data_IF_758735904410
#
_entry.id   IF_758735904410
#
_cell.length_a   1.000
_cell.length_b   1.000
_cell.length_c   1.000
_cell.angle_alpha   90.00
_cell.angle_beta   90.00
_cell.angle_gamma   90.00
#
_symmetry.space_group_name_H-M   'P 1'
#
loop_
_entity.id
_entity.type
_entity.pdbx_description
1 polymer ?
#
# COMPACT_ATOMS: atom_id res chain seq x y z
N UNK A 1 -14.67 -13.12 -1.67
CA UNK A 1 -13.58 -14.30 -1.41
C UNK A 1 -13.57 -14.45 -0.01
N UNK A 2 -12.74 -15.35 0.43
CA UNK A 2 -12.51 -15.07 2.48
C UNK A 2 -11.45 -14.46 2.24
N UNK A 3 -11.12 -13.81 3.18
CA UNK A 3 -9.59 -13.29 3.20
C UNK A 3 -8.45 -14.19 3.92
N UNK A 4 -7.81 -14.50 3.21
CA UNK A 4 -6.55 -14.89 3.73
C UNK A 4 -5.27 -13.78 4.43
N UNK A 5 -5.05 -14.01 5.81
CA UNK A 5 -4.18 -13.42 6.61
C UNK A 5 -2.61 -14.31 6.23
N UNK A 6 -1.63 -13.20 6.36
CA UNK A 6 -0.54 -13.77 6.41
C UNK A 6 -0.13 -13.97 7.75
N UNK A 7 0.87 -14.82 7.92
CA UNK A 7 1.40 -15.51 9.11
C UNK A 7 1.97 -13.70 10.25
N UNK A 8 1.55 -13.91 11.50
CA UNK A 8 2.31 -12.85 12.14
C UNK A 8 3.89 -12.67 12.23
N UNK A 9 4.28 -11.59 12.16
CA UNK A 9 5.47 -11.61 12.31
C UNK A 9 6.45 -10.89 13.34
N UNK A 10 6.94 -11.79 13.79
CA UNK A 10 7.62 -12.08 15.48
C UNK A 10 9.18 -11.53 15.25
N UNK A 11 10.02 -11.26 16.36
CA UNK A 11 11.44 -11.06 16.57
C UNK A 11 12.07 -12.70 16.13
N UNK A 12 13.37 -12.54 15.55
CA UNK A 12 14.00 -13.98 15.13
C UNK A 12 13.68 -14.44 13.50
N UNK A 13 12.14 -13.71 12.91
CA UNK A 13 11.55 -14.45 12.03
C UNK A 13 12.38 -13.86 10.37
N UNK A 14 12.40 -14.60 9.40
CA UNK A 14 13.19 -13.99 8.40
C UNK A 14 12.66 -12.82 7.88
N UNK A 15 13.02 -11.92 7.18
CA UNK A 15 12.55 -10.81 5.85
C UNK A 15 13.10 -11.18 4.95
N UNK A 16 12.18 -11.28 3.42
CA UNK A 16 12.68 -11.53 2.32
C UNK A 16 13.00 -9.82 1.16
N UNK A 17 14.04 -9.38 1.11
CA UNK A 17 14.37 -8.41 0.57
C UNK A 17 14.25 -8.56 -1.13
N UNK A 18 13.89 -7.64 -1.36
CA UNK A 18 13.47 -7.79 -3.55
C UNK A 18 13.33 -6.14 -3.84
N UNK A 19 13.99 -6.11 -5.27
CA UNK A 19 14.01 -4.79 -5.91
C UNK A 19 12.81 -4.76 -6.83
N UNK A 20 11.61 -4.64 -6.93
CA UNK A 20 10.41 -4.88 -7.87
C UNK A 20 10.19 -3.91 -8.67
N UNK A 21 10.41 -2.55 -8.45
CA UNK A 21 10.46 -1.70 -9.19
C UNK A 21 11.56 -1.26 -10.00
N UNK A 22 11.89 0.58 -9.19
CA UNK A 22 13.42 1.31 -9.73
C UNK A 22 14.33 0.65 -8.74
N UNK A 23 15.61 0.95 -9.07
CA UNK A 23 17.13 0.41 -8.38
C UNK A 23 17.02 1.18 -7.26
N UNK A 24 17.84 0.81 -6.30
CA UNK A 24 18.08 1.50 -4.98
C UNK A 24 19.61 1.34 -4.95
N UNK A 25 20.27 2.31 -4.25
CA UNK A 25 21.70 2.51 -4.23
C UNK A 25 22.31 0.99 -3.33
N UNK A 26 23.40 0.03 -3.49
CA UNK A 26 23.59 -0.60 -3.02
C UNK A 26 24.13 -0.68 -1.89
N UNK A 27 24.17 0.64 -0.92
CA UNK A 27 25.12 1.36 0.30
C UNK A 27 23.97 1.63 0.91
N UNK A 28 23.08 1.77 0.04
CA UNK A 28 21.69 2.43 1.03
C UNK A 28 21.00 1.13 1.39
N UNK A 29 21.13 0.05 0.79
CA UNK A 29 20.29 -1.21 0.57
C UNK A 29 20.85 -1.91 1.83
N UNK A 30 22.03 -2.18 1.79
CA UNK A 30 22.96 -2.66 3.08
C UNK A 30 22.62 -1.88 4.34
N UNK A 31 22.61 -0.60 4.48
CA UNK A 31 22.63 -0.16 5.47
C UNK A 31 21.50 -0.57 6.60
N UNK A 32 20.21 -0.18 5.73
CA UNK A 32 18.92 -0.48 5.52
C UNK A 32 18.55 -1.89 6.11
N UNK A 33 19.46 -2.99 5.37
CA UNK A 33 19.24 -4.61 5.94
C UNK A 33 19.79 -4.24 7.40
N UNK A 34 20.94 -3.71 7.77
CA UNK A 34 21.71 -3.49 8.94
C UNK A 34 20.90 -3.21 10.14
N UNK A 35 19.75 -2.17 9.48
CA UNK A 35 19.33 -1.84 10.43
C UNK A 35 17.57 -2.99 10.75
N UNK A 36 17.84 -3.51 9.86
CA UNK A 36 16.62 -4.77 10.05
C UNK A 36 17.13 -5.83 11.10
N UNK A 37 18.42 -6.29 10.91
CA UNK A 37 19.22 -7.16 11.55
C UNK A 37 19.26 -6.39 12.74
N UNK A 38 19.71 -5.50 13.14
CA UNK A 38 19.74 -4.90 14.60
C UNK A 38 18.74 -5.19 15.30
N UNK A 39 17.26 -4.63 14.61
CA UNK A 39 15.88 -4.98 15.18
C UNK A 39 15.71 -5.84 15.22
N UNK A 40 16.44 -7.30 15.30
CA UNK A 40 16.14 -8.80 15.58
C UNK A 40 15.74 -9.75 14.74
N UNK A 41 15.84 -9.01 13.44
CA UNK A 41 15.38 -9.85 12.17
C UNK A 41 16.44 -10.71 11.43
N UNK A 42 16.19 -11.58 10.88
CA UNK A 42 16.96 -11.76 10.04
C UNK A 42 16.86 -11.34 8.69
N UNK A 43 18.03 -11.86 7.47
CA UNK A 43 17.61 -11.46 6.27
C UNK A 43 17.66 -12.38 5.30
N UNK A 44 17.14 -12.14 3.98
CA UNK A 44 17.48 -12.87 2.65
C UNK A 44 17.42 -12.17 2.21
N UNK A 45 18.24 -12.19 0.73
CA UNK A 45 18.22 -10.98 -0.05
C UNK A 45 18.15 -11.58 -1.46
N UNK A 46 17.22 -11.46 -2.15
CA UNK A 46 16.84 -11.57 -4.06
C UNK A 46 18.08 -11.49 -4.36
N UNK A 47 18.44 -12.43 -5.85
CA UNK A 47 19.02 -12.28 -6.18
C UNK A 47 19.28 -11.44 -7.18
N UNK A 48 18.21 -10.58 -7.48
CA UNK A 48 18.36 -9.85 -8.46
C UNK A 48 18.33 -8.33 -8.07
N UNK A 49 18.33 -7.90 -6.53
CA UNK A 49 17.83 -6.91 -5.58
C UNK A 49 19.06 -5.72 -6.23
N UNK A 50 20.22 -5.87 -6.31
CA UNK A 50 21.29 -5.09 -6.79
C UNK A 50 21.56 -4.66 -8.22
N UNK A 51 20.78 -5.23 -9.15
CA UNK A 51 20.44 -5.08 -10.52
C UNK A 51 19.79 -3.63 -10.49
N UNK A 52 20.40 -3.23 -11.98
CA UNK A 52 19.99 -2.15 -12.56
C UNK A 52 19.73 -2.33 -14.17
N UNK A 53 18.71 -1.71 -14.62
CA UNK A 53 18.46 -2.28 -16.27
C UNK A 53 17.61 -0.73 -16.31
N UNK A 54 17.94 0.54 -16.98
CA UNK A 54 18.33 1.35 -16.79
C UNK A 54 17.64 2.52 -15.83
N UNK A 55 16.08 2.22 -15.78
CA UNK A 55 15.25 2.95 -14.10
C UNK A 55 14.74 2.28 -13.79
N UNK A 56 14.95 0.87 -14.30
CA UNK A 56 14.13 -0.59 -13.25
C UNK A 56 15.39 -1.29 -12.87
N UNK A 57 15.01 -2.00 -11.66
CA UNK A 57 16.18 -2.94 -10.77
C UNK A 57 15.94 -4.53 -11.65
N UNK A 58 16.43 -4.71 -13.02
CA UNK A 58 16.18 -5.42 -13.72
C UNK A 58 15.17 -5.79 -14.28
N UNK A 59 14.91 -6.86 -15.17
CA UNK A 59 14.01 -7.39 -16.08
C UNK A 59 12.81 -7.58 -15.89
N UNK A 60 11.57 -7.74 -15.86
CA UNK A 60 10.32 -8.38 -15.37
C UNK A 60 10.16 -9.68 -15.14
N UNK A 61 10.69 -10.72 -15.55
CA UNK A 61 10.98 -11.81 -15.36
C UNK A 61 11.95 -12.37 -13.93
N UNK A 62 13.06 -11.58 -14.20
CA UNK A 62 14.04 -10.84 -12.81
C UNK A 62 13.64 -10.56 -11.71
N UNK A 63 12.83 -9.71 -11.77
CA UNK A 63 11.96 -9.61 -10.84
C UNK A 63 10.67 -10.26 -10.11
N UNK A 64 9.60 -10.51 -10.83
CA UNK A 64 9.13 -11.76 -10.46
C UNK A 64 9.89 -12.78 -10.17
N UNK A 65 11.09 -13.76 -10.46
CA UNK A 65 11.43 -14.72 -9.93
C UNK A 65 11.87 -14.18 -8.38
N UNK A 66 12.77 -13.18 -7.92
CA UNK A 66 13.09 -12.80 -6.36
C UNK A 66 11.92 -13.08 -6.07
N UNK A 67 10.48 -12.36 -6.49
CA UNK A 67 9.40 -12.11 -5.58
C UNK A 67 8.92 -13.49 -5.49
N UNK A 68 8.85 -14.33 -6.30
CA UNK A 68 8.48 -15.86 -6.59
C UNK A 68 9.70 -16.70 -5.66
N UNK A 69 10.47 -16.66 -5.87
CA UNK A 69 11.41 -17.17 -5.03
C UNK A 69 11.37 -16.98 -2.90
N UNK A 70 10.67 -15.72 -2.76
CA UNK A 70 10.59 -15.31 -1.39
C UNK A 70 9.15 -15.82 -0.80
N UNK A 71 8.19 -16.04 -1.73
CA UNK A 71 6.73 -16.60 -1.56
C UNK A 71 7.27 -18.37 -1.50
N UNK A 72 7.67 -18.62 -1.85
CA UNK A 72 8.31 -20.33 -1.83
C UNK A 72 9.61 -20.63 -0.77
N UNK A 73 10.26 -19.76 -0.27
CA UNK A 73 10.73 -19.69 0.69
C UNK A 73 10.31 -20.03 1.85
N UNK A 74 10.29 -21.09 2.34
CA UNK A 74 9.90 -21.61 4.05
C UNK A 74 10.05 -20.62 4.89
N UNK A 75 10.90 -19.95 5.24
CA UNK A 75 11.91 -19.52 6.43
C UNK A 75 11.22 -18.01 5.84
N UNK A 76 11.23 -17.42 5.10
CA UNK A 76 10.51 -16.11 4.86
C UNK A 76 9.08 -15.33 5.38
N UNK A 77 8.87 -15.50 6.23
CA UNK A 77 7.83 -14.25 6.60
C UNK A 77 7.21 -12.94 6.30
N UNK A 78 8.13 -12.18 5.68
CA UNK A 78 7.71 -11.28 5.29
C UNK A 78 8.43 -11.21 4.32
N UNK A 79 7.88 -10.43 2.96
CA UNK A 79 8.55 -9.76 1.51
C UNK A 79 8.35 -8.00 1.83
N UNK A 80 9.98 -7.38 1.84
CA UNK A 80 10.12 -6.33 1.71
C UNK A 80 10.46 -5.87 0.74
N UNK A 81 10.06 -4.94 -0.28
CA UNK A 81 10.88 -4.35 -1.37
C UNK A 81 11.80 -3.49 -0.74
N UNK A 82 12.51 -2.90 -1.46
CA UNK A 82 13.51 -1.99 -1.38
C UNK A 82 13.46 -0.59 -1.50
N UNK A 83 11.99 -0.61 -2.36
CA UNK A 83 11.20 0.89 -2.85
C UNK A 83 10.48 0.65 -3.82
N UNK A 84 9.54 1.67 -4.46
CA UNK A 84 8.85 1.44 -5.62
C UNK A 84 9.18 1.89 -6.85
N UNK A 85 9.14 3.23 -6.92
CA UNK A 85 9.70 3.58 -8.24
C UNK A 85 8.35 3.48 -9.40
N UNK A 86 9.16 3.12 -10.13
CA UNK A 86 7.79 2.36 -11.55
C UNK A 86 8.31 1.15 -12.02
N UNK A 87 7.74 0.56 -12.97
CA UNK A 87 7.56 -0.66 -13.42
C UNK A 87 7.38 -2.31 -12.95
N UNK A 88 6.45 -1.62 -11.35
CA UNK A 88 5.94 -2.68 -10.79
C UNK A 88 4.96 -3.77 -11.20
N UNK A 89 3.96 -2.97 -12.36
CA UNK A 89 2.70 -3.81 -12.88
C UNK A 89 3.56 -4.79 -14.28
N UNK A 90 4.67 -4.27 -14.28
CA UNK A 90 5.20 -5.47 -15.85
C UNK A 90 5.66 -6.67 -15.32
N UNK A 91 5.99 -7.24 -13.71
CA UNK A 91 5.76 -8.46 -13.06
C UNK A 91 4.52 -8.95 -13.18
N UNK A 92 3.82 -8.63 -13.02
CA UNK A 92 1.88 -9.22 -12.67
C UNK A 92 1.81 -10.57 -13.63
N UNK A 93 2.14 -10.41 -14.88
CA UNK A 93 1.92 -11.21 -16.12
C UNK A 93 2.79 -12.73 -15.21
N UNK A 94 3.96 -12.82 -14.66
CA UNK A 94 4.83 -13.73 -14.23
C UNK A 94 4.79 -14.33 -12.75
N UNK A 95 3.54 -14.07 -12.15
CA UNK A 95 3.37 -14.34 -10.79
C UNK A 95 1.97 -15.75 -11.01
N UNK A 96 2.50 -16.83 -9.83
CA UNK A 96 2.25 -17.59 -10.10
C UNK A 96 1.23 -17.51 -8.79
N UNK A 97 -0.43 -17.57 -8.80
CA UNK A 97 -1.20 -17.45 -7.88
C UNK A 97 -1.50 -18.55 -6.44
N UNK A 98 -1.11 -19.81 -7.59
CA UNK A 98 -1.16 -21.02 -6.56
C UNK A 98 0.18 -20.92 -5.85
N UNK A 99 0.77 -20.65 -6.03
CA UNK A 99 2.17 -20.69 -5.19
C UNK A 99 2.00 -19.58 -3.78
N UNK A 100 1.49 -18.47 -4.25
CA UNK A 100 1.35 -17.30 -3.41
C UNK A 100 0.43 -17.74 -2.47
N UNK A 101 -1.05 -18.50 -2.76
CA UNK A 101 -1.94 -18.75 -1.90
C UNK A 101 -1.58 -19.83 -1.18
N UNK A 102 -0.73 -20.96 -1.16
CA UNK A 102 0.06 -22.01 -0.49
C UNK A 102 0.92 -21.20 0.60
N UNK A 103 1.55 -20.15 0.21
CA UNK A 103 2.23 -19.86 0.73
C UNK A 103 1.98 -18.86 1.58
N UNK A 104 1.54 -18.07 2.22
CA UNK A 104 0.77 -16.62 2.52
C UNK A 104 1.81 -15.75 3.26
N UNK A 105 2.06 -14.55 2.86
CA UNK A 105 2.98 -13.63 3.58
C UNK A 105 2.71 -12.52 3.32
N UNK A 106 3.63 -11.69 4.22
CA UNK A 106 3.25 -10.40 4.69
C UNK A 106 4.22 -9.97 3.32
N UNK A 107 3.42 -9.13 2.88
CA UNK A 107 4.19 -7.88 1.95
C UNK A 107 3.78 -6.95 1.98
N UNK A 108 4.33 -5.84 1.62
CA UNK A 108 4.26 -4.66 1.85
C UNK A 108 4.78 -2.98 1.50
N UNK A 109 4.41 -2.03 0.93
CA UNK A 109 5.13 -0.87 0.13
C UNK A 109 3.70 -0.17 -0.14
N UNK A 110 4.10 1.08 -0.46
CA UNK A 110 3.36 2.28 -1.26
C UNK A 110 3.84 2.39 -2.39
N UNK A 111 3.69 3.51 -3.26
CA UNK A 111 3.80 4.42 -4.29
C UNK A 111 3.58 3.01 -5.36
N UNK A 112 4.25 2.79 -6.46
CA UNK A 112 4.41 1.73 -7.39
C UNK A 112 4.11 0.25 -7.40
N UNK A 113 4.40 0.20 -5.84
CA UNK A 113 3.91 -1.15 -5.28
C UNK A 113 2.24 -1.56 -4.86
N UNK A 114 1.55 -0.29 -5.04
CA UNK A 114 -0.01 -0.12 -5.21
C UNK A 114 -0.66 -1.07 -6.19
N UNK A 115 0.20 -1.29 -6.97
CA UNK A 115 -1.01 -2.26 -8.06
C UNK A 115 -0.68 -3.40 -7.58
N UNK A 116 0.50 -4.03 -7.25
CA UNK A 116 0.92 -5.59 -6.94
C UNK A 116 0.11 -6.04 -5.75
N UNK A 117 0.13 -4.74 -4.66
CA UNK A 117 -0.75 -5.17 -3.46
C UNK A 117 -2.15 -5.34 -3.47
N UNK A 118 -2.74 -4.69 -4.51
CA UNK A 118 -4.50 -5.10 -4.74
C UNK A 118 -4.37 -5.62 -5.66
N UNK A 119 -3.58 -6.33 -6.68
CA UNK A 119 -3.61 -7.70 -7.65
C UNK A 119 -3.72 -9.02 -6.33
N UNK A 120 -2.41 -8.78 -5.88
CA UNK A 120 -2.54 -9.94 -4.82
C UNK A 120 -3.98 -10.27 -3.85
N UNK A 121 -4.69 -9.10 -3.50
CA UNK A 121 -5.81 -9.61 -2.84
C UNK A 121 -6.55 -9.54 -3.44
N UNK A 122 -6.81 -9.11 -4.68
CA UNK A 122 -7.98 -9.01 -5.98
C UNK A 122 -8.10 -10.78 -6.63
N UNK A 123 -7.14 -11.47 -6.36
CA UNK A 123 -6.70 -12.62 -7.14
C UNK A 123 -6.61 -14.00 -6.40
N UNK A 124 -5.82 -13.79 -5.36
CA UNK A 124 -5.83 -14.26 -4.06
C UNK A 124 -6.70 -14.10 -2.54
N UNK A 125 -7.07 -13.18 -2.71
CA UNK A 125 -7.73 -13.01 -1.14
C UNK A 125 -6.16 -12.59 0.13
N UNK A 126 -5.32 -12.38 -0.45
CA UNK A 126 -4.18 -12.25 0.67
C UNK A 126 -4.41 -10.51 1.02
N UNK A 127 -4.43 -10.46 2.35
CA UNK A 127 -4.16 -9.36 2.81
C UNK A 127 -2.85 -8.88 2.55
N UNK A 128 -2.65 -7.63 2.54
CA UNK A 128 -1.31 -7.12 1.94
C UNK A 128 -1.15 -5.65 2.55
N UNK A 129 -0.30 -5.09 2.88
CA UNK A 129 0.07 -3.98 3.35
C UNK A 129 0.74 -2.63 2.61
N UNK A 130 0.09 -1.13 2.42
CA UNK A 130 0.14 -0.24 2.11
C UNK A 130 0.65 0.12 3.68
N UNK A 131 2.16 0.20 3.59
CA UNK A 131 2.77 0.57 4.76
C UNK A 131 4.43 0.86 4.03
N UNK A 132 5.35 0.48 5.16
CA UNK A 132 6.68 0.73 4.86
C UNK A 132 7.88 -0.20 4.11
N UNK A 133 8.64 0.58 3.29
CA UNK A 133 9.53 -0.04 2.54
C UNK A 133 11.03 -0.33 3.29
N UNK A 134 12.28 -0.88 2.56
CA UNK A 134 13.30 -0.72 3.11
C UNK A 134 13.53 0.56 3.38
N UNK A 135 13.59 1.05 2.22
CA UNK A 135 14.52 2.68 2.06
C UNK A 135 13.68 3.49 3.11
N UNK A 136 12.54 2.79 4.31
CA UNK A 136 12.02 3.60 4.97
C UNK A 136 12.64 3.04 6.76
N UNK A 137 13.63 2.08 6.52
CA UNK A 137 14.46 1.71 7.55
C UNK A 137 15.65 2.64 8.23
N UNK A 138 14.95 3.59 8.55
CA UNK A 138 16.25 4.63 8.78
C UNK A 138 15.98 5.39 10.00
N UNK A 139 17.04 6.02 10.81
CA UNK A 139 17.16 6.53 12.46
C UNK A 139 16.56 7.81 12.26
N UNK A 140 16.18 8.80 11.20
CA UNK A 140 15.09 9.69 10.72
C UNK A 140 13.95 9.48 10.53
N UNK A 141 13.37 8.15 10.35
CA UNK A 141 11.76 7.87 10.28
C UNK A 141 10.84 7.95 11.42
N UNK A 142 10.14 8.73 11.17
CA UNK A 142 9.28 8.68 12.72
C UNK A 142 8.93 7.59 13.35
N UNK A 143 9.15 7.64 14.58
CA UNK A 143 8.20 6.06 15.61
C UNK A 143 7.00 5.52 15.63
N UNK A 144 6.24 6.92 15.30
CA UNK A 144 4.59 6.51 14.59
C UNK A 144 4.66 5.47 13.36
N UNK A 145 5.23 5.75 12.49
CA UNK A 145 5.46 4.85 11.11
C UNK A 145 5.89 3.63 11.53
N UNK A 146 6.69 2.77 11.99
CA UNK A 146 7.37 1.58 13.13
C UNK A 146 5.88 1.06 13.92
N UNK A 147 5.44 2.12 14.50
CA UNK A 147 4.87 1.70 15.51
C UNK A 147 3.23 1.28 14.39
N UNK A 148 2.73 1.77 13.63
CA UNK A 148 2.08 1.27 13.04
C UNK A 148 2.21 -0.12 11.73
N UNK A 149 3.21 0.27 11.46
CA UNK A 149 4.01 -1.16 10.68
C UNK A 149 3.86 -2.33 11.90
N UNK A 150 4.48 -2.24 12.55
CA UNK A 150 4.57 -3.62 13.32
C UNK A 150 3.12 -3.98 14.22
N UNK A 151 2.35 -2.72 14.61
CA UNK A 151 0.62 -2.93 14.81
C UNK A 151 0.06 -3.47 13.82
N UNK A 152 0.30 -3.32 12.45
CA UNK A 152 -0.44 -4.15 11.69
C UNK A 152 0.36 -5.19 11.13
N UNK A 153 1.17 -5.71 11.14
CA UNK A 153 2.16 -6.65 10.65
C UNK A 153 2.57 -8.22 12.04
N UNK A 154 2.04 -7.34 13.66
CA UNK A 154 3.10 -8.10 14.67
C UNK A 154 2.24 -8.43 15.79
N UNK A 155 0.60 -7.78 15.25
CA UNK A 155 -0.06 -7.74 16.51
C UNK A 155 -1.68 -8.41 15.64
N UNK A 156 -2.12 -8.80 17.33
CA UNK A 156 -3.73 -9.34 16.58
C UNK A 156 -5.06 -8.73 17.53
N UNK A 157 -4.10 -7.41 17.34
CA UNK A 157 -5.26 -6.39 17.91
C UNK A 157 -6.10 -6.24 16.94
N UNK A 158 -7.63 -6.43 17.32
CA UNK A 158 -8.43 -5.48 16.42
C UNK A 158 -10.15 -5.57 17.44
N UNK A 159 -10.78 -5.07 17.16
CA UNK A 159 -10.53 -3.65 16.18
C UNK A 159 -9.60 -2.76 16.47
N UNK A 160 -9.11 -2.34 15.17
CA UNK A 160 -8.37 -1.16 15.82
C UNK A 160 -8.15 -0.14 14.83
N UNK A 161 -8.24 1.05 15.35
CA UNK A 161 -8.16 2.29 14.83
C UNK A 161 -7.07 3.14 14.01
N UNK A 162 -7.14 3.21 12.95
CA UNK A 162 -5.99 3.98 11.94
C UNK A 162 -5.96 5.10 12.40
N UNK A 163 -5.31 5.68 13.54
CA UNK A 163 -5.24 7.02 13.61
C UNK A 163 -4.18 8.38 13.68
N UNK A 164 -4.51 9.14 12.72
CA UNK A 164 -3.29 10.00 11.97
C UNK A 164 -2.53 10.74 13.59
N UNK A 165 -1.30 10.94 13.37
CA UNK A 165 -0.24 11.04 14.82
C UNK A 165 -1.01 12.86 14.97
N UNK A 166 -0.12 12.87 16.14
CA UNK A 166 -0.70 14.52 16.96
C UNK A 166 -0.89 15.62 16.44
N UNK A 167 -1.59 16.28 15.40
CA UNK A 167 -1.50 17.41 14.84
C UNK A 167 -2.25 17.49 13.46
N UNK A 168 -2.21 16.25 12.97
CA UNK A 168 -2.74 15.89 12.15
C UNK A 168 -4.49 15.23 11.81
N UNK A 169 -5.36 15.89 12.11
CA UNK A 169 -6.74 15.32 12.43
C UNK A 169 -7.11 15.17 11.33
N UNK A 170 -7.75 13.46 10.53
CA UNK A 170 -8.49 13.23 9.52
C UNK A 170 -9.54 14.11 9.87
N UNK A 171 -9.92 14.56 8.60
CA UNK A 171 -11.18 15.60 8.30
C UNK A 171 -12.15 14.83 7.56
N UNK A 172 -13.07 14.52 8.04
CA UNK A 172 -14.87 14.53 7.30
C UNK A 172 -15.16 15.42 6.46
N UNK A 173 -15.24 15.24 5.17
CA UNK A 173 -16.13 16.48 4.25
C UNK A 173 -17.72 15.89 3.84
N UNK A 174 -17.85 14.40 3.63
CA UNK A 174 -19.33 14.27 3.37
C UNK A 174 -19.97 12.83 4.45
N UNK A 175 -20.69 13.34 5.43
CA UNK A 175 -20.60 12.25 6.58
C UNK A 175 -21.34 11.20 5.95
N UNK A 176 -21.28 9.98 6.87
CA UNK A 176 -21.79 8.76 6.58
C UNK A 176 -21.10 7.14 7.11
N UNK A 177 -21.63 6.18 7.31
CA UNK A 177 -21.10 5.36 8.13
C UNK A 177 -21.52 3.94 7.29
N UNK A 178 -20.11 3.65 6.40
CA UNK A 178 -19.78 2.41 5.83
C UNK A 178 -19.16 1.19 6.19
N UNK A 179 -19.32 -0.29 6.20
CA UNK A 179 -17.68 -1.13 6.63
C UNK A 179 -17.72 -1.74 4.94
N UNK A 180 -16.58 -2.26 4.78
CA UNK A 180 -16.04 -3.14 3.59
C UNK A 180 -14.93 -3.64 3.24
N UNK A 181 -14.04 -3.63 2.70
CA UNK A 181 -12.48 -4.27 2.46
C UNK A 181 -12.41 -3.09 1.85
N UNK A 182 -11.05 -2.71 2.13
CA UNK A 182 -10.20 -1.38 2.14
C UNK A 182 -9.28 -1.65 0.67
N UNK A 183 -9.38 -0.78 -0.24
CA UNK A 183 -8.19 -0.78 -1.44
C UNK A 183 -8.02 0.76 -1.73
N UNK A 184 -6.95 0.61 -2.38
CA UNK A 184 -6.49 2.03 -2.95
C UNK A 184 -4.59 1.53 -3.07
N UNK A 185 -4.68 2.62 -2.83
CA UNK A 185 -3.42 3.85 -2.43
C UNK A 185 -2.54 4.56 -3.59
N UNK A 186 -1.37 4.48 -4.07
CA UNK A 186 -0.92 5.87 -4.81
C UNK A 186 -1.86 5.94 -6.05
N UNK A 187 -2.30 7.42 -6.34
CA UNK A 187 -3.71 7.15 -7.51
C UNK A 187 -2.91 7.24 -8.74
N UNK A 188 -1.49 7.95 -9.54
CA UNK A 188 -1.11 7.24 -10.32
C UNK A 188 -0.99 5.24 -10.58
N UNK A 189 -0.78 4.85 -10.02
CA UNK A 189 -0.18 3.78 -10.18
C UNK A 189 -2.02 2.61 -9.93
N UNK A 190 -3.03 3.32 -9.27
CA UNK A 190 -3.90 2.83 -9.47
C UNK A 190 -4.76 2.63 -10.38
N UNK A 191 -4.35 4.23 -11.34
CA UNK A 191 -4.97 4.66 -12.79
C UNK A 191 -4.38 4.21 -13.73
N UNK A 192 -3.02 3.23 -13.45
CA UNK A 192 -2.15 2.75 -14.79
C UNK A 192 -2.84 1.07 -14.51
N UNK A 193 -3.69 0.43 -13.44
CA UNK A 193 -4.32 -0.72 -13.47
C UNK A 193 -5.39 -0.52 -14.84
N UNK A 194 -6.33 0.43 -14.97
CA UNK A 194 -7.12 0.47 -15.91
C UNK A 194 -7.03 0.17 -17.11
N UNK A 195 -7.97 -0.68 -17.69
CA UNK A 195 -8.07 -1.21 -19.05
C UNK A 195 -7.31 -2.59 -18.77
N UNK A 196 -6.70 -2.84 -18.07
CA UNK A 196 -5.98 -4.13 -18.18
C UNK A 196 -6.63 -5.65 -17.15
N UNK A 197 -5.47 -6.59 -17.59
CA UNK A 197 -6.27 -7.95 -17.12
C UNK A 197 -6.15 -7.68 -15.53
N UNK A 198 -5.09 -6.76 -14.56
CA UNK A 198 -5.10 -6.60 -13.18
C UNK A 198 -6.04 -5.46 -12.97
N UNK A 199 -7.10 -5.14 -13.69
CA UNK A 199 -7.57 -3.76 -13.13
C UNK A 199 -8.42 -3.77 -11.96
N UNK A 200 -7.75 -3.30 -10.74
CA UNK A 200 -8.34 -3.01 -9.46
C UNK A 200 -10.01 -2.43 -9.24
N UNK A 201 -10.58 -3.43 -8.76
CA UNK A 201 -12.39 -3.60 -8.50
C UNK A 201 -12.11 -2.38 -6.97
N UNK A 202 -12.91 -1.49 -7.20
CA UNK A 202 -13.40 -0.87 -6.31
C UNK A 202 -15.22 -0.80 -5.67
N UNK A 203 -15.77 -1.70 -6.27
CA UNK A 203 -16.99 -2.04 -6.80
C UNK A 203 -17.28 -2.91 -5.23
N UNK A 204 -18.19 -2.28 -3.95
CA UNK A 204 -18.17 -2.47 -2.66
C UNK A 204 -17.32 -2.53 -1.60
N UNK A 205 -16.46 -1.40 -1.97
CA UNK A 205 -15.38 -1.57 -0.79
C UNK A 205 -15.09 0.02 -0.72
N UNK A 206 -13.89 -0.03 0.51
CA UNK A 206 -13.87 1.37 0.49
C UNK A 206 -12.58 2.15 -0.60
N UNK A 207 -12.54 3.34 -1.04
CA UNK A 207 -11.35 3.50 -2.04
C UNK A 207 -10.62 4.47 -1.32
N UNK A 208 -9.46 3.72 -0.36
CA UNK A 208 -8.39 5.30 -0.52
C UNK A 208 -7.55 5.69 -1.79
N UNK A 209 -6.83 6.67 -1.62
CA UNK A 209 -6.26 7.34 -2.55
C UNK A 209 -5.19 8.73 -1.84
N UNK A 210 -3.68 8.26 -2.71
CA UNK A 210 -2.67 9.75 -2.11
C UNK A 210 -1.92 9.64 -3.54
N UNK A 211 -1.14 10.56 -3.01
CA UNK A 211 -0.57 11.24 -4.42
C UNK A 211 0.79 12.24 -3.80
N UNK A 212 1.71 11.82 -4.96
CA UNK A 212 2.96 12.59 -5.05
C UNK A 212 3.37 13.02 -6.19
N UNK A 213 4.42 14.30 -5.91
CA UNK A 213 5.17 15.51 -6.98
C UNK A 213 4.54 15.49 -8.70
N UNK A 214 3.42 15.08 -8.22
CA UNK A 214 2.32 15.21 -9.69
C UNK A 214 1.49 16.48 -9.08
N UNK A 215 1.82 17.66 -10.63
CA UNK A 215 0.98 18.93 -10.74
C UNK A 215 -0.42 18.78 -11.04
N UNK A 216 -1.38 19.56 -10.55
CA UNK A 216 -2.61 19.30 -9.80
C UNK A 216 -3.35 19.29 -11.09
N UNK A 217 -2.98 19.57 -12.70
CA UNK A 217 -3.49 19.41 -13.99
C UNK A 217 -3.54 18.18 -14.43
N UNK A 218 -2.80 17.44 -13.47
CA UNK A 218 -2.49 15.62 -13.86
C UNK A 218 -3.20 14.91 -12.83
N UNK A 219 -2.85 15.26 -11.82
CA UNK A 219 -4.52 14.82 -10.54
C UNK A 219 -5.83 14.63 -11.08
N UNK A 220 -6.11 15.99 -12.09
CA UNK A 220 -7.33 15.99 -12.83
C UNK A 220 -7.36 15.05 -13.66
N UNK A 221 -6.39 13.97 -14.29
CA UNK A 221 -6.42 13.37 -15.10
C UNK A 221 -6.90 12.26 -14.70
N UNK A 222 -6.32 12.28 -13.78
CA UNK A 222 -6.60 10.74 -13.05
C UNK A 222 -8.01 10.85 -12.42
N UNK A 223 -8.18 11.54 -11.70
CA UNK A 223 -9.39 11.83 -10.66
C UNK A 223 -10.59 11.78 -11.62
N UNK A 224 -10.66 12.18 -13.30
CA UNK A 224 -11.72 11.93 -14.37
C UNK A 224 -11.73 10.89 -14.90
N UNK A 225 -10.20 10.10 -15.05
CA UNK A 225 -10.00 8.49 -15.38
C UNK A 225 -11.21 7.80 -14.48
N UNK A 226 -10.61 8.27 -13.30
CA UNK A 226 -11.62 6.63 -12.33
C UNK A 226 -12.90 7.23 -12.28
N UNK A 227 -13.19 8.66 -12.64
CA UNK A 227 -14.62 9.11 -12.97
C UNK A 227 -15.43 8.14 -14.11
N UNK A 228 -14.69 8.43 -14.97
CA UNK A 228 -15.45 7.87 -16.39
C UNK A 228 -15.14 6.13 -16.44
N UNK A 229 -14.04 5.62 -15.66
CA UNK A 229 -13.91 3.83 -15.31
C UNK A 229 -14.94 3.25 -14.33
N UNK A 230 -15.72 4.24 -13.59
CA UNK A 230 -16.96 4.17 -12.71
C UNK A 230 -16.02 3.95 -11.50
N UNK A 231 -15.32 3.77 -11.12
CA UNK A 231 -14.40 3.83 -9.83
C UNK A 231 -15.02 4.00 -8.96
N UNK A 232 -15.40 5.78 -9.11
CA UNK A 232 -15.23 6.33 -7.95
C UNK A 232 -17.17 6.41 -7.14
N UNK A 233 -18.02 5.92 -7.78
CA UNK A 233 -19.67 5.45 -7.98
C UNK A 233 -19.42 3.94 -7.75
N UNK A 234 -18.52 3.18 -7.97
CA UNK A 234 -18.70 1.75 -7.35
C UNK A 234 -18.28 1.80 -6.13
N UNK A 235 -17.33 2.58 -5.53
CA UNK A 235 -16.89 2.34 -4.29
C UNK A 235 -18.11 2.86 -3.17
N UNK A 236 -18.17 2.14 -2.05
CA UNK A 236 -18.58 2.33 -0.90
C UNK A 236 -18.43 3.68 -0.02
N UNK A 237 -17.05 4.34 -0.30
CA UNK A 237 -17.03 5.36 0.42
C UNK A 237 -15.01 5.82 0.29
N UNK A 238 -14.76 6.97 0.78
CA UNK A 238 -13.67 6.85 -0.22
C UNK A 238 -12.66 8.04 1.04
N UNK A 239 -11.84 7.59 1.04
CA UNK A 239 -10.39 8.33 2.12
C UNK A 239 -9.41 8.95 0.94
N UNK A 240 -9.49 10.21 1.02
CA UNK A 240 -8.12 11.15 0.31
C UNK A 240 -6.96 11.11 2.01
N UNK A 241 -6.08 10.55 1.27
CA UNK A 241 -4.57 11.10 1.37
C UNK A 241 -4.28 12.19 1.07
N UNK A 242 -2.45 12.59 1.76
CA UNK A 242 -2.47 13.63 1.16
C UNK A 242 -1.25 13.50 -0.09
N UNK A 243 -1.37 14.30 -1.08
CA UNK A 243 -0.68 14.80 -1.87
C UNK A 243 0.41 15.80 -1.70
N UNK A 244 0.97 14.86 -1.73
CA UNK A 244 2.55 15.08 -0.93
C UNK A 244 3.39 16.04 -2.34
N UNK A 245 4.10 17.04 -1.92
CA UNK A 245 4.75 17.76 -3.06
C UNK A 245 3.55 18.43 -4.42
N UNK A 246 2.82 18.14 -4.33
CA UNK A 246 1.81 18.19 -5.64
C UNK A 246 1.29 19.96 -5.03
N UNK A 247 2.10 20.21 -6.73
CA UNK A 247 2.02 21.62 -7.29
C UNK A 247 0.73 22.30 -7.62
N UNK A 248 -0.20 23.81 -7.00
CA UNK A 248 -1.60 23.89 -7.69
C UNK A 248 -0.84 24.09 -9.15
N UNK A 249 -1.94 24.00 -10.32
CA UNK A 249 -2.15 24.46 -11.37
C UNK A 249 -2.97 25.78 -11.86
N UNK A 250 -2.91 26.28 -12.52
CA UNK A 250 -4.11 27.30 -12.61
C UNK A 250 -4.68 27.86 -11.65
N UNK A 251 -4.25 27.86 -10.57
CA UNK A 251 -5.00 28.30 -9.05
C UNK A 251 -5.81 27.33 -8.92
N UNK A 252 -6.08 25.86 -9.36
CA UNK A 252 -6.62 24.85 -8.65
C UNK A 252 -5.33 24.22 -7.95
N UNK A 253 -6.14 23.70 -6.30
CA UNK A 253 -5.33 23.23 -5.51
C UNK A 253 -6.22 21.68 -5.30
N UNK A 254 -5.18 20.40 -4.48
CA UNK A 254 -5.77 19.44 -4.64
C UNK A 254 -7.06 19.33 -3.92
N UNK A 255 -7.15 20.07 -2.88
CA UNK A 255 -8.44 20.47 -2.35
C UNK A 255 -9.73 20.97 -3.16
N UNK A 256 -9.78 21.50 -4.18
CA UNK A 256 -10.71 22.07 -4.79
C UNK A 256 -10.57 21.23 -5.94
N UNK A 257 -9.88 19.72 -6.19
CA UNK A 257 -10.76 19.04 -7.44
C UNK A 257 -11.23 18.13 -6.26
N UNK A 258 -10.42 17.63 -4.84
CA UNK A 258 -11.72 17.03 -4.02
C UNK A 258 -12.93 17.63 -3.51
N UNK A 259 -13.10 18.54 -3.41
CA UNK A 259 -14.48 18.95 -3.81
C UNK A 259 -15.50 19.06 -5.06
N UNK A 260 -14.75 18.90 -6.09
CA UNK A 260 -15.08 18.94 -7.68
C UNK A 260 -15.63 17.50 -7.66
N UNK A 261 -15.03 16.62 -7.57
CA UNK A 261 -15.08 15.21 -8.18
C UNK A 261 -15.64 14.36 -7.27
N UNK A 262 -15.59 14.69 -5.68
CA UNK A 262 -16.08 13.66 -4.30
C UNK A 262 -16.84 14.11 -3.73
N UNK A 263 -17.22 15.02 -3.00
CA UNK A 263 -18.32 15.62 -2.81
C UNK A 263 -19.88 15.65 -3.45
N UNK A 264 -19.87 15.49 -4.88
CA UNK A 264 -20.89 15.63 -5.31
C UNK A 264 -21.39 14.08 -5.75
N UNK A 265 -20.88 13.16 -5.32
CA UNK A 265 -20.86 11.68 -5.32
C UNK A 265 -22.02 10.78 -3.71
N UNK A 266 -22.04 11.82 -2.62
CA UNK A 266 -22.69 11.92 -1.73
C UNK A 266 -22.50 10.62 -1.04
N UNK A 267 -20.96 10.19 -1.25
CA UNK A 267 -20.95 8.80 0.01
C UNK A 267 -19.65 9.81 1.17
N UNK A 268 -19.91 8.72 1.88
CA UNK A 268 -18.89 8.98 3.13
C UNK A 268 -17.67 9.50 2.70
N UNK A 269 -16.98 10.71 2.98
CA UNK A 269 -15.56 10.85 2.46
C UNK A 269 -14.83 11.99 3.55
N UNK A 270 -13.69 11.13 4.18
CA UNK A 270 -13.18 11.31 4.94
C UNK A 270 -11.41 11.92 4.09
N UNK A 271 -10.88 12.81 4.47
CA UNK A 271 -9.44 13.15 4.21
C UNK A 271 -8.54 13.48 5.04
N UNK A 272 -7.44 13.60 4.51
CA UNK A 272 -6.00 13.66 5.46
C UNK A 272 -5.50 12.84 5.88
N UNK A 273 -5.80 11.50 5.54
CA UNK A 273 -5.19 10.06 6.03
C UNK A 273 -4.03 10.66 5.62
N UNK A 274 -2.85 10.41 6.71
CA UNK A 274 -1.20 10.36 6.46
C UNK A 274 -0.96 9.20 6.26
N UNK A 275 -0.91 8.40 5.09
CA UNK A 275 -0.11 7.70 4.79
C UNK A 275 0.79 7.46 3.42
N UNK A 276 1.24 6.72 2.99
CA UNK A 276 2.22 7.04 1.20
C UNK A 276 3.28 7.56 1.58
N UNK A 277 3.40 8.94 0.49
CA UNK A 277 4.57 9.77 0.11
C UNK A 277 5.07 10.61 1.56
N UNK A 278 3.61 11.38 2.39
CA UNK A 278 3.94 12.07 3.45
C UNK A 278 5.32 11.50 4.59
N UNK A 279 5.63 12.41 5.35
CA UNK A 279 6.21 11.99 6.64
C UNK A 279 5.74 10.90 7.44
N UNK A 280 4.57 10.93 7.53
CA UNK A 280 3.70 9.85 8.49
C UNK A 280 3.55 8.85 7.46
N UNK A 281 3.20 7.57 7.78
CA UNK A 281 2.32 6.63 7.36
C UNK A 281 1.77 5.61 8.12
N UNK A 282 0.49 5.74 8.08
CA UNK A 282 -0.18 4.42 8.44
C UNK A 282 -0.26 3.40 7.74
N UNK A 283 -0.32 2.50 8.19
CA UNK A 283 -0.51 0.65 7.48
C UNK A 283 -2.09 1.17 7.48
N UNK A 284 -2.13 0.79 6.13
CA UNK A 284 -3.44 0.26 5.51
C UNK A 284 -3.72 -1.38 5.07
N UNK A 285 -4.14 -1.73 5.82
CA UNK A 285 -3.99 -3.58 4.92
C UNK A 285 -5.19 -3.64 3.88
N UNK A 286 -4.34 -3.69 3.15
CA UNK A 286 -5.52 -3.71 1.77
C UNK A 286 -6.06 -5.11 1.75
N UNK A 287 -7.48 -5.07 1.63
CA UNK A 287 -8.52 -6.45 1.70
C UNK A 287 -9.09 -6.59 3.07
N UNK A 288 -8.64 -5.89 4.31
CA UNK A 288 -9.04 -5.85 5.42
C UNK A 288 -10.60 -5.53 5.52
N UNK A 289 -11.24 -5.78 6.32
CA UNK A 289 -12.59 -5.30 6.35
C UNK A 289 -12.28 -4.13 7.25
N UNK A 290 -12.62 -2.44 7.14
CA UNK A 290 -12.75 -1.90 7.84
C UNK A 290 -13.68 -1.12 8.19
N UNK A 291 -14.07 -0.36 9.05
CA UNK A 291 -15.60 1.06 8.99
C UNK A 291 -14.86 2.34 8.85
N UNK A 292 -15.47 2.77 7.89
CA UNK A 292 -14.99 4.29 7.67
C UNK A 292 -16.49 4.89 8.37
N UNK A 293 -16.31 5.34 9.63
CA UNK A 293 -17.13 6.33 9.98
C UNK A 293 -17.27 8.14 10.15
N UNK A 294 -17.66 8.64 8.96
CA UNK A 294 -17.19 10.26 8.76
C UNK A 294 -17.90 11.03 9.57
N UNK A 295 -18.78 10.47 10.27
CA UNK A 295 -19.47 11.37 11.72
C UNK A 295 -18.75 11.17 12.94
N UNK A 296 -18.34 10.16 12.95
CA UNK A 296 -17.08 10.15 14.21
C UNK A 296 -15.73 10.49 13.93
N UNK A 297 -15.66 10.90 12.95
CA UNK A 297 -13.92 10.83 12.15
C UNK A 297 -12.80 10.22 12.70
N UNK A 298 -13.57 8.42 12.63
CA UNK A 298 -12.86 7.21 13.09
C UNK A 298 -12.64 6.34 11.53
N UNK A 299 -11.59 5.58 11.65
CA UNK A 299 -11.32 4.59 10.35
C UNK A 299 -10.64 3.33 11.37
N UNK A 300 -11.46 2.28 11.40
CA UNK A 300 -11.23 1.23 12.07
C UNK A 300 -11.26 0.16 11.10
N UNK A 301 -10.14 -1.13 11.68
CA UNK A 301 -9.58 -2.48 11.22
C UNK A 301 -10.63 -3.18 11.83
N UNK A 302 -11.58 -3.73 11.34
CA UNK A 302 -12.61 -4.57 12.09
C UNK A 302 -11.64 -5.79 12.18
N UNK A 303 -10.51 -6.74 12.16
CA UNK A 303 -10.13 -8.11 12.20
C UNK A 303 -8.61 -7.65 11.97
N UNK A 304 -8.22 -8.79 13.17
CA UNK A 304 -6.83 -8.93 12.68
C UNK A 304 -6.02 -9.35 11.29
N UNK A 305 -5.24 -8.61 11.17
CA UNK A 305 -4.49 -8.60 9.48
C UNK A 305 -3.59 -9.27 9.49
N UNK A 306 -3.56 -10.34 10.28
CA UNK A 306 -2.27 -11.65 10.49
C UNK A 306 -2.82 -12.12 11.36
N UNK A 307 -2.16 -14.07 11.24
CA UNK A 307 -2.54 -14.75 11.81
C UNK A 307 -1.69 -15.59 12.24
N UNK A 308 -1.82 -16.26 13.47
CA UNK A 308 -0.76 -17.73 13.82
C UNK A 308 -1.22 -18.67 13.33
N UNK A 309 0.09 -19.41 12.31
CA UNK A 309 0.01 -20.58 11.24
C UNK A 309 0.51 -21.46 12.51
N UNK A 310 -0.37 -22.83 12.99
CA UNK A 310 0.00 -23.89 13.63
C UNK A 310 0.22 -25.23 12.36
#
# INVERSE_FOLDING_TARGET
MRNIKPPILQEGDTIGIVSLGSPLDRNIINERIRTIENMGFKVVVGKHVYDQNGFLAGTDQERAADLMAMFENTDVKMILPTRGGVGVAGILPFLDDETILRNPKIITGYSDMTILLNVLYDYTGLITFHSLMLINFKLETPAYNFDQFFTATSTLVAPRQIENPPGFPLVSKVEGNVTGPIVGGNLTSFVDSLGTPFEISTKGRILFLEETNEPINKVYRYMNHLKLAGKLEDCLGIIMGQCTGCETAYGISYEALINEFLIPLDKPLMTNLATGHGTYKAAIPIGATVNLNTVNNTLTVLEPTVAYYT
#
